data_IF_048679003307
#
_entry.id   IF_048679003307
#
_cell.length_a   1.000
_cell.length_b   1.000
_cell.length_c   1.000
_cell.angle_alpha   90.00
_cell.angle_beta   90.00
_cell.angle_gamma   90.00
#
_symmetry.space_group_name_H-M   'P 1'
#
loop_
_entity.id
_entity.type
_entity.pdbx_description
1 polymer ?
#
# COMPACT_ATOMS: atom_id res chain seq x y z
N UNK A 1 12.94 15.07 -16.24
CA UNK A 1 12.44 13.89 -16.71
C UNK A 1 12.19 13.50 -15.31
N UNK A 2 10.93 12.91 -14.51
CA UNK A 2 11.50 11.82 -13.49
C UNK A 2 11.18 10.47 -13.59
N UNK A 3 12.22 10.16 -13.39
CA UNK A 3 12.13 8.59 -13.82
C UNK A 3 11.25 8.22 -12.64
N UNK A 4 10.51 6.70 -12.29
CA UNK A 4 10.25 6.43 -11.29
C UNK A 4 11.47 5.57 -10.20
N UNK A 5 11.02 5.22 -8.79
CA UNK A 5 12.33 4.45 -8.23
C UNK A 5 12.34 4.08 -7.37
N UNK A 6 12.54 2.58 -6.94
CA UNK A 6 12.19 1.94 -5.86
C UNK A 6 12.36 2.45 -4.94
N UNK A 7 11.94 2.24 -3.44
CA UNK A 7 12.54 2.46 -1.89
C UNK A 7 12.53 0.80 -1.49
N UNK A 8 14.29 0.43 -1.13
CA UNK A 8 14.00 -0.78 -0.40
C UNK A 8 13.33 -1.24 1.36
N UNK A 9 12.48 0.19 1.57
CA UNK A 9 12.31 0.04 2.21
C UNK A 9 10.71 0.00 2.69
N UNK A 10 10.10 0.16 1.60
CA UNK A 10 8.46 0.41 1.29
C UNK A 10 8.02 -1.17 1.57
N UNK A 11 6.91 -0.35 2.53
CA UNK A 11 6.35 -1.58 3.29
C UNK A 11 4.90 -1.96 3.00
N UNK A 12 5.10 -2.70 1.31
CA UNK A 12 4.13 -3.47 0.80
C UNK A 12 3.95 -4.51 1.43
N UNK A 13 3.22 -4.12 3.07
CA UNK A 13 3.10 -5.35 3.64
C UNK A 13 1.74 -6.17 3.35
N UNK A 14 0.83 -5.42 2.85
CA UNK A 14 -0.34 -5.96 1.62
C UNK A 14 -0.72 -5.60 0.19
N UNK A 15 -1.04 -6.30 -0.57
CA UNK A 15 -1.28 -5.86 -1.80
C UNK A 15 -1.10 -7.17 -2.94
N UNK A 16 -1.39 -7.16 -4.25
CA UNK A 16 -1.34 -8.04 -5.15
C UNK A 16 -0.61 -7.06 -6.69
N UNK A 17 -0.48 -5.46 -6.46
CA UNK A 17 -0.72 -4.76 -7.16
C UNK A 17 0.91 -4.41 -6.87
N UNK A 18 2.00 -4.26 -7.81
CA UNK A 18 2.91 -3.38 -7.83
C UNK A 18 2.58 -1.74 -7.69
N UNK A 19 3.59 -1.47 -7.12
CA UNK A 19 3.30 -0.07 -6.63
C UNK A 19 4.34 0.69 -7.27
N UNK A 20 4.54 1.73 -8.49
CA UNK A 20 5.28 2.65 -8.80
C UNK A 20 5.75 3.78 -7.60
N UNK A 21 6.98 4.49 -7.70
CA UNK A 21 7.01 5.38 -6.85
C UNK A 21 7.39 6.56 -7.39
N UNK A 22 7.76 7.97 -7.15
CA UNK A 22 8.39 8.78 -7.42
C UNK A 22 8.76 10.14 -6.63
N UNK A 23 9.64 10.17 -6.43
CA UNK A 23 10.10 11.32 -4.97
C UNK A 23 8.57 12.01 -4.41
N UNK A 24 7.84 11.19 -2.97
CA UNK A 24 6.77 11.98 -2.52
C UNK A 24 5.78 11.35 -2.84
N UNK A 25 5.75 10.36 -4.07
CA UNK A 25 3.97 9.57 -4.59
C UNK A 25 4.38 8.42 -4.54
N UNK A 26 2.96 7.93 -4.57
CA UNK A 26 2.84 6.91 -5.00
C UNK A 26 2.15 6.53 -6.20
N UNK A 27 2.35 6.00 -7.40
CA UNK A 27 1.52 5.61 -8.54
C UNK A 27 1.25 4.17 -8.27
N UNK A 28 -0.45 4.25 -8.60
CA UNK A 28 -1.26 2.75 -8.57
C UNK A 28 -1.75 3.01 -9.89
N UNK A 29 -1.84 1.93 -10.50
CA UNK A 29 -2.03 1.32 -11.88
C UNK A 29 -3.73 2.18 -11.45
N UNK A 30 -4.25 2.42 -12.23
CA UNK A 30 -6.02 3.45 -12.22
C UNK A 30 -7.03 2.65 -12.25
N UNK A 31 -7.75 2.75 -11.14
CA UNK A 31 -8.88 1.51 -10.88
C UNK A 31 -9.96 2.97 -11.15
N UNK A 32 -10.98 2.76 -11.95
CA UNK A 32 -12.27 3.55 -12.38
C UNK A 32 -12.88 3.85 -10.62
N UNK A 33 -13.16 2.90 -9.87
CA UNK A 33 -14.05 3.00 -8.79
C UNK A 33 -12.97 3.68 -7.35
N UNK A 34 -11.50 3.57 -7.47
CA UNK A 34 -10.85 4.34 -6.61
C UNK A 34 -10.33 5.70 -7.10
N UNK A 35 -10.49 6.05 -8.63
CA UNK A 35 -10.72 7.23 -9.01
C UNK A 35 -11.92 8.14 -8.47
N UNK A 36 -12.72 7.59 -8.91
CA UNK A 36 -14.55 7.99 -8.48
C UNK A 36 -14.06 8.15 -6.67
N UNK A 37 -13.78 8.03 -6.15
CA UNK A 37 -13.81 7.66 -4.62
C UNK A 37 -12.73 9.00 -4.01
N UNK A 38 -11.43 8.83 -4.77
CA UNK A 38 -11.21 10.24 -5.01
C UNK A 38 -11.14 11.49 -5.21
N UNK A 39 -12.16 11.41 -6.35
CA UNK A 39 -12.80 12.64 -7.00
C UNK A 39 -14.04 13.35 -6.34
N UNK A 40 -14.92 11.81 -5.22
CA UNK A 40 -16.51 12.30 -4.87
C UNK A 40 -16.43 12.30 -3.55
N UNK A 41 -14.98 12.12 -2.81
CA UNK A 41 -15.22 11.85 -1.44
C UNK A 41 -15.25 13.87 -0.84
N UNK A 42 -15.84 13.54 -0.04
CA UNK A 42 -16.30 14.43 0.97
C UNK A 42 -14.92 15.02 1.95
N UNK A 43 -15.24 16.23 2.46
CA UNK A 43 -13.93 16.85 3.20
C UNK A 43 -13.47 16.02 4.58
N UNK A 44 -14.45 15.55 4.95
CA UNK A 44 -14.21 14.74 6.07
C UNK A 44 -13.57 13.38 6.04
N UNK A 45 -13.57 12.85 4.95
CA UNK A 45 -12.59 11.60 4.43
C UNK A 45 -11.47 11.93 4.47
N UNK A 46 -11.19 12.90 3.76
CA UNK A 46 -9.83 13.91 3.08
C UNK A 46 -8.37 13.62 4.38
N UNK A 47 -8.94 13.51 5.57
CA UNK A 47 -8.04 13.13 6.68
C UNK A 47 -7.77 11.91 6.92
N UNK A 48 -8.67 10.91 6.25
CA UNK A 48 -8.33 9.35 6.79
C UNK A 48 -7.47 8.83 5.02
N UNK A 49 -7.66 9.57 4.27
CA UNK A 49 -6.72 9.05 2.95
C UNK A 49 -5.39 9.73 2.62
N UNK A 50 -5.08 9.07 2.03
CA UNK A 50 -3.36 9.83 1.04
C UNK A 50 -4.17 11.15 0.27
N UNK A 51 -3.21 12.26 0.30
CA UNK A 51 -3.97 13.22 -0.60
C UNK A 51 -3.55 12.56 -2.14
N UNK A 52 -4.51 12.79 -3.16
CA UNK A 52 -4.59 12.68 -4.24
C UNK A 52 -4.16 13.86 -4.86
N UNK A 53 -2.94 13.34 -5.70
CA UNK A 53 -2.21 14.47 -6.87
C UNK A 53 -2.39 14.27 -8.02
N UNK A 54 -3.29 13.81 -8.43
CA UNK A 54 -3.73 13.63 -9.97
C UNK A 54 -3.63 12.15 -10.60
N UNK A 55 -3.83 12.52 -11.55
CA UNK A 55 -3.29 11.30 -12.37
C UNK A 55 -2.43 11.36 -13.85
N UNK A 56 -1.35 10.24 -13.67
CA UNK A 56 -0.70 10.37 -15.12
C UNK A 56 -0.86 8.87 -16.13
N UNK A 57 -0.39 8.92 -17.17
CA UNK A 57 -0.03 8.31 -18.70
C UNK A 57 1.63 7.76 -18.21
N UNK A 58 1.68 6.46 -17.66
CA UNK A 58 3.11 6.21 -17.71
C UNK A 58 3.49 5.34 -18.82
N UNK A 59 4.46 5.34 -19.34
CA UNK A 59 5.37 4.30 -20.99
C UNK A 59 6.20 4.13 -20.56
N UNK A 60 6.30 3.27 -20.71
CA UNK A 60 7.79 2.17 -20.44
C UNK A 60 8.23 1.68 -21.75
N UNK A 61 9.46 2.51 -21.98
CA UNK A 61 10.70 1.92 -23.17
C UNK A 61 11.69 1.27 -23.05
N UNK A 62 12.11 -0.20 -24.35
CA UNK A 62 13.55 -0.61 -23.74
C UNK A 62 14.29 0.28 -24.15
N UNK A 63 15.89 0.75 -23.66
CA UNK A 63 16.75 1.13 -24.29
C UNK A 63 17.78 0.35 -24.94
N UNK A 64 19.21 0.80 -25.62
CA UNK A 64 19.44 0.14 -26.34
C UNK A 64 20.37 -1.33 -25.34
N UNK A 65 20.60 -0.82 -24.29
CA UNK A 65 21.42 -1.47 -22.95
C UNK A 65 20.73 -2.44 -22.59
N UNK A 66 19.17 -2.80 -22.91
CA UNK A 66 18.43 -3.36 -22.26
C UNK A 66 17.36 -2.50 -20.84
N UNK A 67 18.14 -1.89 -20.51
CA UNK A 67 17.16 -0.96 -18.90
C UNK A 67 15.80 -0.30 -19.23
N UNK A 68 15.03 -0.44 -18.87
CA UNK A 68 13.55 0.12 -18.84
C UNK A 68 13.69 1.58 -18.42
N UNK A 69 12.80 2.36 -19.23
CA UNK A 69 12.79 3.97 -18.76
C UNK A 69 11.50 4.29 -18.89
N UNK A 70 11.17 4.50 -17.09
CA UNK A 70 9.46 5.02 -17.55
C UNK A 70 9.49 5.90 -17.28
N UNK A 71 8.42 6.84 -17.92
CA UNK A 71 7.90 8.17 -18.44
C UNK A 71 6.55 8.35 -18.06
N UNK A 72 6.45 9.50 -17.08
CA UNK A 72 5.16 9.72 -16.79
C UNK A 72 4.77 11.13 -17.28
N UNK A 73 3.77 11.29 -17.95
CA UNK A 73 2.99 12.62 -18.84
C UNK A 73 1.67 12.82 -17.95
N UNK A 74 1.28 13.93 -17.79
CA UNK A 74 2.09 14.91 -17.61
C UNK A 74 3.18 15.08 -16.23
N UNK A 75 4.53 16.10 -16.65
CA UNK A 75 5.33 15.56 -15.62
C UNK A 75 5.08 15.59 -14.57
N UNK A 76 5.38 14.92 -13.58
CA UNK A 76 5.15 14.88 -11.98
C UNK A 76 5.85 16.23 -10.83
N UNK A 77 5.33 17.38 -10.58
CA UNK A 77 5.94 17.48 -9.54
C UNK A 77 5.60 17.17 -8.58
N UNK A 78 7.20 16.23 -8.02
CA UNK A 78 7.28 15.68 -7.14
C UNK A 78 7.40 16.73 -5.87
N UNK A 79 7.60 16.41 -4.37
CA UNK A 79 7.89 17.37 -3.40
C UNK A 79 9.28 17.78 -3.29
N UNK A 80 9.82 19.00 -3.63
CA UNK A 80 11.18 19.30 -3.68
C UNK A 80 11.92 18.99 -2.20
N UNK A 81 11.42 19.22 -0.99
CA UNK A 81 12.30 18.82 0.15
C UNK A 81 12.81 17.03 0.08
N UNK A 82 12.20 16.33 -0.36
CA UNK A 82 12.52 14.68 -0.32
C UNK A 82 13.64 14.62 -0.63
N UNK A 83 14.30 13.68 0.28
CA UNK A 83 15.93 13.14 -0.30
C UNK A 83 15.33 12.12 -1.40
N UNK A 84 16.01 12.40 -2.68
CA UNK A 84 16.24 11.43 -3.94
C UNK A 84 16.05 9.90 -3.62
N UNK A 85 15.09 9.21 -3.73
CA UNK A 85 15.18 7.65 -3.30
C UNK A 85 15.87 6.81 -4.44
N UNK A 86 16.95 6.19 -3.66
CA UNK A 86 17.91 5.19 -4.75
C UNK A 86 17.52 5.26 -6.13
N UNK A 87 17.85 5.14 -7.09
CA UNK A 87 18.05 4.89 -8.17
C UNK A 87 17.83 3.62 -8.31
N UNK A 88 16.60 2.85 -8.66
CA UNK A 88 16.46 1.54 -9.48
C UNK A 88 15.81 1.72 -10.79
N UNK A 89 16.24 0.70 -10.97
CA UNK A 89 16.19 0.35 -12.60
C UNK A 89 15.74 -0.99 -12.93
N UNK A 90 14.37 -1.06 -13.82
CA UNK A 90 14.27 -2.37 -14.25
C UNK A 90 15.21 -2.59 -15.51
N UNK A 91 14.76 -3.86 -15.80
CA UNK A 91 15.57 -4.10 -17.10
C UNK A 91 14.80 -5.41 -17.91
N UNK A 92 14.92 -5.77 -19.04
CA UNK A 92 14.24 -6.62 -19.59
C UNK A 92 15.21 -7.45 -20.11
N UNK A 93 15.24 -8.76 -19.25
CA UNK A 93 16.14 -9.96 -19.59
C UNK A 93 15.81 -10.87 -20.28
N UNK A 94 16.55 -11.97 -20.78
CA UNK A 94 16.71 -12.48 -22.09
C UNK A 94 15.32 -13.33 -22.34
N UNK A 95 14.97 -13.91 -20.91
CA UNK A 95 13.83 -14.58 -20.56
C UNK A 95 12.40 -13.41 -21.13
N UNK A 96 12.45 -12.60 -21.44
CA UNK A 96 11.76 -11.52 -21.78
C UNK A 96 10.79 -11.09 -20.35
N UNK A 97 11.57 -11.01 -18.98
CA UNK A 97 10.85 -11.17 -17.68
C UNK A 97 11.49 -9.57 -17.90
N UNK A 98 10.77 -8.79 -16.40
CA UNK A 98 11.71 -7.92 -16.01
C UNK A 98 11.72 -7.60 -14.86
N UNK A 99 13.39 -7.60 -14.77
CA UNK A 99 14.40 -7.63 -13.89
C UNK A 99 14.45 -6.12 -12.61
N UNK A 100 14.51 -6.28 -11.43
CA UNK A 100 14.78 -5.37 -10.85
C UNK A 100 16.26 -5.49 -10.18
N UNK A 101 16.90 -4.30 -10.87
CA UNK A 101 18.09 -3.69 -10.63
C UNK A 101 18.15 -2.72 -9.14
N UNK A 102 18.82 -2.89 -8.32
CA UNK A 102 18.92 -2.33 -7.18
C UNK A 102 20.48 -2.32 -6.43
N UNK A 103 21.00 -1.40 -6.55
CA UNK A 103 22.22 -1.43 -5.80
C UNK A 103 22.27 -1.76 -4.06
N UNK A 104 21.12 -2.27 -3.51
CA UNK A 104 21.28 -2.32 -2.11
C UNK A 104 20.15 -3.48 -2.32
N UNK A 105 20.55 -4.77 -1.76
CA UNK A 105 19.94 -5.75 -1.29
C UNK A 105 18.01 -5.29 -0.69
N UNK A 106 17.47 -6.09 -1.51
CA UNK A 106 16.03 -5.93 -1.13
C UNK A 106 15.79 -6.10 -0.14
N UNK A 107 15.61 -5.70 1.03
CA UNK A 107 14.97 -6.32 2.40
C UNK A 107 13.80 -6.63 2.05
N UNK A 108 12.89 -6.20 1.30
CA UNK A 108 11.41 -7.08 0.52
C UNK A 108 11.55 -7.75 -0.87
N UNK A 109 11.52 -9.13 -0.77
CA UNK A 109 11.69 -9.42 -2.58
C UNK A 109 10.49 -9.42 -2.59
N UNK A 110 9.02 -8.92 -1.97
CA UNK A 110 8.05 -9.52 -2.87
C UNK A 110 7.43 -7.39 -3.32
N UNK A 111 7.93 -6.36 -3.00
CA UNK A 111 7.69 -5.85 -3.38
C UNK A 111 8.25 -5.66 -4.86
N UNK A 112 9.53 -5.84 -4.98
CA UNK A 112 10.18 -5.82 -6.00
C UNK A 112 9.73 -6.91 -7.25
N UNK A 113 8.99 -8.01 -6.74
CA UNK A 113 8.17 -8.87 -7.70
C UNK A 113 6.75 -7.87 -8.14
N UNK A 114 6.48 -7.51 -7.51
CA UNK A 114 5.67 -6.70 -7.60
C UNK A 114 5.19 -5.67 -8.31
N UNK A 115 6.60 -4.57 -8.42
CA UNK A 115 6.86 -3.73 -9.25
C UNK A 115 7.63 -4.14 -10.46
N UNK A 116 8.03 -5.45 -10.94
CA UNK A 116 8.32 -5.95 -12.15
C UNK A 116 7.10 -6.79 -12.33
N UNK A 117 6.00 -6.86 -12.25
CA UNK A 117 4.91 -7.82 -12.60
C UNK A 117 3.70 -6.42 -13.12
N UNK A 118 4.45 -4.96 -12.53
CA UNK A 118 4.05 -3.74 -13.05
C UNK A 118 4.22 -3.52 -14.08
N UNK A 119 5.51 -3.32 -14.18
CA UNK A 119 6.41 -3.02 -15.06
C UNK A 119 6.42 -3.84 -16.85
N UNK A 120 6.26 -5.07 -16.22
CA UNK A 120 5.73 -6.08 -17.09
C UNK A 120 4.56 -6.24 -17.67
N UNK A 121 3.75 -5.44 -17.50
CA UNK A 121 2.50 -5.13 -18.05
C UNK A 121 1.94 -3.82 -19.14
N UNK A 122 3.43 -3.09 -18.18
CA UNK A 122 3.75 -1.74 -19.11
C UNK A 122 3.74 -1.76 -20.59
N UNK A 123 4.50 -2.94 -20.48
CA UNK A 123 5.65 -2.97 -21.47
C UNK A 123 4.43 -3.96 -22.43
N UNK A 124 3.45 -4.73 -21.87
CA UNK A 124 2.48 -5.39 -22.61
C UNK A 124 1.21 -4.40 -23.29
N UNK A 125 1.32 -2.94 -22.87
CA UNK A 125 0.03 -2.16 -22.75
C UNK A 125 -1.39 -2.39 -22.28
N UNK A 126 -1.10 -3.50 -21.17
CA UNK A 126 -2.40 -3.60 -20.18
C UNK A 126 -2.65 -2.76 -19.74
N UNK A 127 -1.98 -1.68 -19.30
CA UNK A 127 -2.53 0.02 -18.97
C UNK A 127 -1.68 0.95 -19.09
N UNK A 128 -2.02 1.99 -19.00
CA UNK A 128 -0.93 3.31 -19.56
C UNK A 128 -1.38 4.04 -18.08
N UNK A 129 -2.83 4.07 -17.80
CA UNK A 129 -2.62 5.19 -16.90
C UNK A 129 -2.76 4.95 -15.08
N UNK A 130 -2.24 5.89 -14.37
CA UNK A 130 -2.38 5.83 -12.91
C UNK A 130 -2.89 7.34 -12.23
N UNK A 131 -3.22 6.87 -10.54
CA UNK A 131 -3.08 7.55 -10.16
C UNK A 131 -2.33 7.89 -8.98
N UNK A 132 -2.00 8.66 -8.65
CA UNK A 132 -0.80 9.50 -8.31
C UNK A 132 -1.46 9.99 -6.40
N UNK A 133 -1.13 9.09 -5.47
CA UNK A 133 -1.69 9.49 -4.18
C UNK A 133 0.03 10.23 -3.56
N UNK A 134 -0.08 10.76 -2.55
CA UNK A 134 1.12 11.32 -1.18
C UNK A 134 1.55 9.75 -0.84
N UNK A 135 3.03 9.78 -1.00
CA UNK A 135 3.45 8.93 -0.10
C UNK A 135 3.94 9.16 1.11
N UNK A 136 2.61 8.72 2.35
CA UNK A 136 2.82 8.68 3.77
C UNK A 136 3.45 8.13 4.69
N UNK A 137 4.75 7.32 3.54
CA UNK A 137 5.47 7.17 4.86
C UNK A 137 7.25 7.42 4.28
N UNK A 138 7.08 8.44 2.98
CA UNK A 138 8.49 8.86 2.37
C UNK A 138 9.20 10.00 3.33
N UNK A 139 8.76 10.70 4.48
CA UNK A 139 9.14 11.26 5.47
C UNK A 139 10.18 10.29 6.85
N UNK A 140 10.06 9.22 6.82
CA UNK A 140 10.51 8.45 7.76
C UNK A 140 11.66 7.72 7.37
N UNK A 141 12.39 7.21 7.97
CA UNK A 141 13.75 6.58 7.88
C UNK A 141 13.42 5.23 8.33
N UNK A 142 12.55 5.09 8.75
CA UNK A 142 12.15 3.46 9.66
C UNK A 142 10.94 3.53 10.14
N UNK A 143 10.04 3.31 8.87
CA UNK A 143 8.62 3.46 9.10
C UNK A 143 8.53 1.91 9.89
N UNK A 144 7.50 2.02 10.95
CA UNK A 144 6.46 0.74 11.04
C UNK A 144 5.32 1.12 10.38
N UNK A 145 4.80 0.25 9.98
CA UNK A 145 3.55 0.07 9.49
C UNK A 145 3.04 -1.60 9.88
N UNK A 146 1.50 -1.17 9.91
CA UNK A 146 0.46 -2.28 9.80
C UNK A 146 -0.31 -2.68 9.05
N UNK A 147 -0.94 -2.87 8.35
CA UNK A 147 -2.09 -3.21 7.21
C UNK A 147 -3.09 -4.04 8.13
N UNK A 148 -4.46 -3.42 8.01
CA UNK A 148 -5.41 -3.90 8.43
C UNK A 148 -6.68 -4.13 7.44
N UNK A 149 -7.01 -5.38 7.23
CA UNK A 149 -8.40 -5.39 6.27
C UNK A 149 -9.65 -5.58 7.36
N UNK A 150 -10.81 -4.44 7.14
CA UNK A 150 -11.88 -4.63 8.51
C UNK A 150 -13.00 -5.06 7.51
N UNK A 151 -13.99 -5.67 8.33
CA UNK A 151 -15.57 -6.12 7.86
C UNK A 151 -15.28 -7.67 7.48
N UNK A 152 -16.83 -8.02 7.66
CA UNK A 152 -17.03 -9.38 8.01
C UNK A 152 -17.46 -9.94 6.59
N UNK A 153 -17.75 -8.94 5.40
CA UNK A 153 -18.00 -9.23 3.81
C UNK A 153 -16.91 -8.56 3.22
N UNK A 154 -15.86 -9.38 2.15
CA UNK A 154 -14.72 -8.96 1.67
C UNK A 154 -15.18 -8.42 -0.07
N UNK A 155 -16.33 -9.18 -0.12
CA UNK A 155 -16.28 -9.26 -1.60
C UNK A 155 -17.60 -8.07 -1.81
N UNK A 156 -17.19 -7.29 -3.34
CA UNK A 156 -18.17 -6.36 -4.16
C UNK A 156 -19.49 -6.88 -4.68
N UNK A 157 -20.58 -6.25 -4.76
CA UNK A 157 -22.08 -6.29 -4.94
C UNK A 157 -21.81 -7.71 -6.62
N UNK A 158 -20.78 -7.03 -7.47
CA UNK A 158 -20.44 -7.35 -8.83
C UNK A 158 -19.50 -8.66 -8.71
N UNK A 159 -18.77 -8.33 -7.51
CA UNK A 159 -17.97 -9.66 -7.42
C UNK A 159 -18.37 -11.12 -8.46
N UNK A 160 -17.47 -12.00 -9.24
CA UNK A 160 -17.38 -12.80 -9.94
C UNK A 160 -17.43 -14.23 -8.93
N UNK A 161 -18.35 -15.06 -8.93
CA UNK A 161 -18.53 -16.08 -8.07
C UNK A 161 -17.32 -16.76 -7.30
N UNK A 162 -16.15 -16.95 -8.12
CA UNK A 162 -15.05 -17.89 -7.54
C UNK A 162 -14.02 -16.68 -6.85
N UNK A 163 -14.21 -15.17 -7.43
CA UNK A 163 -13.73 -13.89 -6.59
C UNK A 163 -14.52 -14.00 -4.92
N UNK A 164 -15.80 -14.18 -5.12
CA UNK A 164 -16.59 -14.00 -3.91
C UNK A 164 -16.20 -14.85 -3.32
N UNK A 165 -16.22 -16.70 -3.53
CA UNK A 165 -15.80 -17.75 -2.89
C UNK A 165 -14.78 -17.62 -1.92
N UNK A 166 -13.44 -17.11 -3.19
CA UNK A 166 -12.14 -16.78 -2.55
C UNK A 166 -11.97 -15.89 -1.59
N UNK A 167 -12.94 -14.69 -1.13
CA UNK A 167 -13.02 -13.54 -0.10
C UNK A 167 -13.60 -14.01 0.96
N UNK A 168 -15.07 -14.86 1.04
CA UNK A 168 -15.50 -15.57 1.98
C UNK A 168 -14.63 -16.43 2.68
N UNK A 169 -13.98 -17.33 1.75
CA UNK A 169 -12.92 -18.44 2.69
C UNK A 169 -12.02 -17.91 2.99
N UNK A 170 -11.12 -16.67 2.98
CA UNK A 170 -10.32 -16.01 3.45
C UNK A 170 -10.91 -15.17 4.65
N UNK A 171 -11.92 -14.54 4.67
CA UNK A 171 -12.52 -14.29 5.68
C UNK A 171 -12.82 -15.49 7.05
N UNK A 172 -13.68 -16.37 6.95
CA UNK A 172 -14.05 -16.98 7.49
C UNK A 172 -12.49 -17.64 8.05
N UNK A 173 -11.17 -18.24 7.11
CA UNK A 173 -10.28 -18.87 7.54
C UNK A 173 -9.13 -17.42 8.58
N UNK A 174 -9.74 -16.51 9.21
CA UNK A 174 -9.19 -15.75 9.53
C UNK A 174 -10.12 -14.68 10.89
N UNK A 175 -9.50 -13.55 11.58
CA UNK A 175 -9.94 -13.17 12.76
C UNK A 175 -10.86 -11.99 12.18
N UNK A 176 -11.38 -11.99 10.96
CA UNK A 176 -12.26 -11.31 10.32
C UNK A 176 -13.78 -12.14 9.97
N UNK A 177 -13.61 -13.08 10.69
CA UNK A 177 -15.34 -13.61 10.88
C UNK A 177 -15.66 -13.57 12.29
N UNK A 178 -14.87 -13.10 13.43
CA UNK A 178 -14.91 -13.37 15.13
C UNK A 178 -15.04 -12.19 15.23
N UNK A 179 -13.65 -11.10 14.69
CA UNK A 179 -13.31 -10.03 14.76
C UNK A 179 -14.05 -8.79 14.42
N UNK A 180 -14.37 -8.99 13.06
CA UNK A 180 -14.31 -8.23 11.80
C UNK A 180 -13.08 -7.22 11.21
N UNK A 181 -12.04 -7.68 11.96
CA UNK A 181 -11.27 -7.47 11.22
C UNK A 181 -9.72 -8.49 11.11
N UNK A 182 -8.81 -8.15 10.44
CA UNK A 182 -7.59 -9.21 10.22
C UNK A 182 -6.71 -8.17 9.81
N UNK A 183 -5.60 -9.33 10.49
CA UNK A 183 -3.54 -8.25 9.84
C UNK A 183 -3.92 -8.64 8.43
N UNK A 184 -3.11 -8.28 7.29
CA UNK A 184 -2.83 -8.59 6.34
C UNK A 184 -1.53 -8.14 5.78
N UNK A 185 -0.76 -7.50 6.65
CA UNK A 185 0.70 -7.09 6.46
C UNK A 185 0.68 -6.22 8.04
N UNK A 186 2.56 -6.47 8.31
CA UNK A 186 3.32 -6.05 9.39
C UNK A 186 4.35 -5.36 9.06
N UNK A 187 5.18 -4.94 9.61
CA UNK A 187 6.50 -4.44 9.64
C UNK A 187 6.67 -3.46 10.42
N UNK A 188 7.43 -3.87 11.68
CA UNK A 188 7.71 -3.16 12.70
C UNK A 188 9.21 -3.08 13.09
N UNK A 189 9.80 -1.96 13.35
CA UNK A 189 10.62 -1.29 13.99
C UNK A 189 11.16 -1.47 15.24
N UNK A 190 12.53 -2.14 15.54
CA UNK A 190 12.51 -2.35 17.33
C UNK A 190 13.93 -1.01 17.08
N UNK A 191 13.33 -0.42 18.43
CA UNK A 191 14.68 1.12 18.43
C UNK A 191 15.91 -0.51 18.85
N UNK A 192 15.41 -1.34 20.03
CA UNK A 192 16.56 -1.34 20.86
C UNK A 192 17.05 -3.18 20.36
N UNK A 193 16.48 -3.52 19.61
CA UNK A 193 17.10 -4.62 18.50
C UNK A 193 17.83 -4.25 17.55
N UNK A 194 17.43 -2.87 16.95
CA UNK A 194 18.27 -2.38 15.72
C UNK A 194 17.20 -3.31 14.46
N UNK A 195 16.21 -4.29 14.42
CA UNK A 195 15.52 -5.01 13.44
C UNK A 195 14.39 -5.02 13.30
N UNK A 196 13.74 -5.61 11.92
CA UNK A 196 12.70 -5.31 11.83
C UNK A 196 12.19 -6.73 11.90
N UNK A 197 10.64 -6.78 12.33
CA UNK A 197 9.81 -7.83 12.24
C UNK A 197 8.41 -7.90 11.36
N UNK A 198 8.25 -8.86 10.39
CA UNK A 198 7.43 -9.06 10.40
C UNK A 198 6.18 -9.97 9.87
N UNK A 199 4.77 -9.48 9.64
CA UNK A 199 3.70 -10.44 9.62
C UNK A 199 2.94 -10.22 8.32
N UNK A 200 3.46 -11.53 7.22
CA UNK A 200 2.53 -11.51 6.08
C UNK A 200 1.64 -11.67 6.03
N UNK A 201 0.43 -11.65 5.20
CA UNK A 201 -0.87 -12.06 4.98
C UNK A 201 -1.68 -13.28 5.18
N UNK A 202 -0.26 -14.12 5.25
CA UNK A 202 -0.38 -16.17 5.40
C UNK A 202 -0.41 -15.28 6.39
N UNK A 203 0.65 -15.36 7.35
CA UNK A 203 0.73 -15.59 8.99
C UNK A 203 -0.80 -14.94 9.39
N UNK A 204 -1.05 -13.46 8.79
CA UNK A 204 -2.18 -12.91 9.52
C UNK A 204 -3.58 -13.54 9.25
N UNK A 205 -3.69 -14.55 8.33
CA UNK A 205 -4.72 -15.07 8.30
C UNK A 205 -4.81 -16.68 9.47
N UNK A 206 -4.12 -17.40 9.95
CA UNK A 206 -3.81 -18.21 10.43
C UNK A 206 -3.52 -17.56 11.99
N UNK A 207 -3.53 -16.60 12.69
CA UNK A 207 -3.61 -15.60 13.51
C UNK A 207 -4.77 -16.08 13.82
N UNK A 208 -4.87 -16.39 15.35
CA UNK A 208 -5.69 -16.10 16.60
C UNK A 208 -6.13 -14.96 17.21
N UNK A 209 -7.22 -15.05 17.92
CA UNK A 209 -7.53 -13.16 18.38
C UNK A 209 -6.60 -12.74 19.54
N UNK A 210 -5.78 -13.89 20.01
CA UNK A 210 -5.00 -13.42 21.05
C UNK A 210 -3.76 -12.89 20.31
N UNK A 211 -3.12 -13.70 19.73
CA UNK A 211 -2.44 -13.32 18.72
C UNK A 211 -2.22 -12.10 18.05
N UNK A 212 -3.70 -11.97 17.25
CA UNK A 212 -3.87 -10.69 16.60
C UNK A 212 -3.93 -9.13 17.90
N UNK A 213 -4.23 -9.81 19.12
CA UNK A 213 -4.28 -8.38 20.04
C UNK A 213 -2.80 -8.02 20.35
N UNK A 214 -2.10 -9.40 20.66
CA UNK A 214 -0.16 -8.92 21.26
C UNK A 214 0.36 -8.37 19.91
N UNK A 215 0.18 -9.08 18.68
CA UNK A 215 0.54 -7.88 17.46
C UNK A 215 0.25 -6.58 17.42
N UNK A 216 -1.20 -5.79 17.39
CA UNK A 216 -1.40 -5.02 17.88
C UNK A 216 -0.85 -3.92 18.76
N UNK A 217 -0.85 -4.54 20.48
CA UNK A 217 -0.26 -4.26 21.18
C UNK A 217 1.30 -3.63 21.19
N UNK A 218 2.28 -4.86 20.53
CA UNK A 218 3.36 -4.46 20.16
C UNK A 218 3.49 -3.19 19.21
N UNK A 219 2.60 -3.25 18.12
CA UNK A 219 2.68 -2.33 17.40
C UNK A 219 2.82 -0.30 18.29
N UNK A 220 1.88 -0.43 18.95
CA UNK A 220 1.05 0.33 19.69
C UNK A 220 2.41 1.21 20.83
N UNK A 221 2.79 -0.22 21.49
CA UNK A 221 4.68 0.11 22.25
C UNK A 221 5.32 0.65 21.34
N UNK A 222 6.18 0.35 20.47
CA UNK A 222 6.73 0.61 19.65
C UNK A 222 6.80 2.03 18.64
N UNK A 223 5.56 2.11 18.93
CA UNK A 223 5.31 3.84 18.06
C UNK A 223 5.29 4.76 19.14
N UNK A 224 4.99 4.58 20.29
CA UNK A 224 5.55 5.81 21.61
C UNK A 224 4.07 6.06 21.88
N UNK A 225 4.08 6.42 22.69
CA UNK A 225 2.64 6.90 24.03
C UNK A 225 1.83 8.23 22.95
N UNK A 226 2.71 9.35 22.77
CA UNK A 226 1.89 10.27 21.87
C UNK A 226 1.68 9.81 20.66
N UNK A 227 1.99 8.99 19.85
CA UNK A 227 1.30 8.58 18.31
C UNK A 227 0.55 7.34 18.70
N UNK A 228 0.81 6.64 19.32
CA UNK A 228 -0.17 5.86 19.71
C UNK A 228 -1.74 6.84 20.40
N UNK A 229 -1.53 7.63 20.95
CA UNK A 229 -2.52 8.09 21.37
C UNK A 229 -3.48 9.22 20.32
N UNK A 230 -2.75 9.79 19.42
CA UNK A 230 -3.32 10.46 18.37
C UNK A 230 -3.78 9.15 17.13
N UNK A 231 -3.10 8.12 17.44
CA UNK A 231 -4.04 6.91 16.29
C UNK A 231 -5.32 6.35 16.95
N UNK A 232 -5.38 6.45 18.06
CA UNK A 232 -6.09 6.18 18.52
C UNK A 232 -7.64 6.70 18.30
N UNK A 233 -7.37 8.37 18.65
CA UNK A 233 -8.13 8.88 18.94
C UNK A 233 -9.03 9.55 17.05
N UNK A 234 -7.98 9.34 16.16
CA UNK A 234 -7.98 9.39 14.61
C UNK A 234 -9.02 7.76 14.40
N UNK A 235 -8.54 6.74 15.17
CA UNK A 235 -9.96 5.43 14.87
C UNK A 235 -10.87 5.79 15.33
N UNK A 236 -11.07 6.28 16.57
CA UNK A 236 -12.23 6.68 17.59
C UNK A 236 -13.21 7.56 16.49
N UNK A 237 -12.76 8.65 16.15
CA UNK A 237 -13.31 9.44 15.05
C UNK A 237 -13.60 9.25 14.12
N UNK A 238 -12.94 8.36 13.40
CA UNK A 238 -12.93 7.57 11.78
C UNK A 238 -14.54 6.55 12.60
N UNK A 239 -14.24 5.62 13.52
CA UNK A 239 -15.72 4.62 13.61
C UNK A 239 -16.75 5.41 14.02
N UNK A 240 -17.10 6.46 14.47
CA UNK A 240 -17.70 7.94 14.69
C UNK A 240 -18.52 7.81 13.91
N UNK A 241 -17.61 8.34 12.73
CA UNK A 241 -18.20 8.96 11.27
C UNK A 241 -18.74 8.08 10.43
N UNK A 242 -18.31 6.46 10.77
CA UNK A 242 -18.97 5.23 9.99
C UNK A 242 -20.16 5.20 10.62
N UNK A 243 -20.47 5.08 11.32
CA UNK A 243 -21.74 4.73 12.20
C UNK A 243 -22.81 5.44 12.00
N UNK A 244 -22.40 7.14 11.69
CA UNK A 244 -23.11 7.66 11.20
C UNK A 244 -23.73 7.40 9.93
N UNK A 245 -22.80 6.91 8.82
CA UNK A 245 -23.65 6.16 7.62
C UNK A 245 -23.57 5.63 7.32
N UNK A 246 -24.51 4.99 7.31
CA UNK A 246 -25.54 3.72 7.24
C UNK A 246 -25.09 2.95 5.87
N UNK A 247 -24.96 3.82 5.18
CA UNK A 247 -25.38 3.94 3.35
C UNK A 247 -24.30 3.74 2.32
N UNK A 248 -22.96 3.04 2.92
CA UNK A 248 -21.82 3.01 1.67
C UNK A 248 -21.21 2.16 2.55
N UNK A 249 -20.91 0.28 1.98
CA UNK A 249 -20.69 -0.24 1.79
C UNK A 249 -18.94 -0.44 1.78
N UNK A 250 -18.28 -0.33 2.47
CA UNK A 250 -16.65 0.15 2.58
C UNK A 250 -16.09 -0.78 2.47
N UNK A 251 -15.13 -1.31 1.86
CA UNK A 251 -14.11 -2.56 2.10
C UNK A 251 -12.74 -2.10 2.91
N UNK A 252 -12.65 -1.44 4.40
CA UNK A 252 -11.78 -0.80 4.33
C UNK A 252 -10.24 -1.69 4.70
N UNK A 253 -9.52 -1.19 4.13
CA UNK A 253 -7.85 -1.11 4.63
C UNK A 253 -7.36 -0.17 5.52
N UNK A 254 -6.88 -0.54 6.49
CA UNK A 254 -6.56 0.46 7.08
C UNK A 254 -4.88 0.01 7.16
N UNK A 255 -4.19 0.81 6.78
CA UNK A 255 -2.49 0.96 7.20
C UNK A 255 -2.36 2.17 7.89
N UNK A 256 -1.70 1.56 9.30
CA UNK A 256 -1.39 2.47 10.18
C UNK A 256 0.68 2.43 10.30
N UNK A 257 0.53 3.91 9.43
CA UNK A 257 1.71 4.15 9.72
C UNK A 257 2.18 4.60 11.13
N UNK A 258 3.64 4.73 11.77
CA UNK A 258 4.35 5.56 12.66
C UNK A 258 3.64 7.04 12.50
N UNK A 259 3.02 7.60 11.04
CA UNK A 259 2.62 9.05 10.73
C UNK A 259 1.06 9.46 10.90
N UNK A 260 0.45 9.00 12.32
CA UNK A 260 -1.17 9.13 12.34
C UNK A 260 -1.95 8.75 11.08
N UNK A 261 -1.73 8.16 10.07
CA UNK A 261 -2.70 8.14 9.13
C UNK A 261 -2.77 6.54 8.87
N UNK A 262 -4.30 6.89 8.38
CA UNK A 262 -5.26 5.27 8.16
C UNK A 262 -5.19 5.57 6.81
N UNK A 263 -4.71 4.29 6.29
CA UNK A 263 -5.03 4.66 4.31
C UNK A 263 -5.80 3.59 4.31
N UNK A 264 -7.09 4.23 3.98
CA UNK A 264 -8.03 3.58 2.75
C UNK A 264 -7.69 2.94 1.65
N UNK A 265 -8.39 1.57 1.10
CA UNK A 265 -8.38 1.01 -0.05
C UNK A 265 -9.50 1.12 0.01
N UNK A 266 -9.93 1.52 -1.47
CA UNK A 266 -11.45 1.41 -1.98
C UNK A 266 -11.28 -0.12 -3.10
#
# INVERSE_FOLDING_TARGET
LKTFNYQPNYPSVGGHFGLLQCTGHVAKPMNTRELAFYELMDDNLRQFVPDYCGRVRVCATVEDDGDLRLIAEPVVECHPRLKKSGSVRFRLGESRRVEVITDRVPHNYWAADCQSLVVHKLLEGSYSWFILLNNIVATFTLPCVLDLKIGTRQHGDDASESKRRRQLRKCHESTSATLGVRMVGMQLYESRTKSYTFVDKQEGRRMDASEFRSHLQRFFRSCGIGRAARLRHKLVYFLSFFFCIFSFYFYFLCVLSSSDVILLKC
#
